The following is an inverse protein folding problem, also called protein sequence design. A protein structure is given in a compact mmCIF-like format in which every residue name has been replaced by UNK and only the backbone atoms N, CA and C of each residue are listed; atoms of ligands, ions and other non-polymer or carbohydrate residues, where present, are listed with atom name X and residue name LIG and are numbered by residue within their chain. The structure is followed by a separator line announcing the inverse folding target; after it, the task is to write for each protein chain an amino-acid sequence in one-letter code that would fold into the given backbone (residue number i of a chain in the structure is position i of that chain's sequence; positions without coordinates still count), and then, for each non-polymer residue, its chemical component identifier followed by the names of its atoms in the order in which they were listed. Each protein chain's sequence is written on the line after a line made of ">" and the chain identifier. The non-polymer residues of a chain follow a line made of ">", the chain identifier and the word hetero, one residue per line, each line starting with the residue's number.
data_IF_784002867774
#
_entry.id   IF_784002867774
#
_cell.length_a   1.000
_cell.length_b   1.000
_cell.length_c   1.000
_cell.angle_alpha   90.00
_cell.angle_beta   90.00
_cell.angle_gamma   90.00
#
_symmetry.space_group_name_H-M   'P 1'
#
loop_
_entity.id
_entity.type
_entity.pdbx_description
1 polymer ?
#
# COMPACT_ATOMS: atom_id res chain seq x y z
N UNK A 1 -6.08 -14.14 12.34
CA UNK A 1 -5.35 -13.48 11.39
C UNK A 1 -5.07 -14.34 10.52
N UNK A 2 -3.96 -14.18 10.00
CA UNK A 2 -3.06 -14.78 8.84
C UNK A 2 -3.61 -16.26 8.35
N UNK A 3 -3.71 -17.00 9.57
CA UNK A 3 -3.90 -18.53 8.69
C UNK A 3 -5.62 -18.79 8.74
N UNK A 4 -6.29 -18.07 9.06
CA UNK A 4 -7.88 -18.39 8.88
C UNK A 4 -7.69 -17.65 7.77
N UNK A 5 -7.29 -15.94 7.06
CA UNK A 5 -7.16 -15.92 6.08
C UNK A 5 -7.03 -16.55 4.95
N UNK A 6 -5.75 -17.64 5.04
CA UNK A 6 -4.81 -18.55 4.23
C UNK A 6 -5.71 -20.00 4.16
N UNK A 7 -7.08 -20.14 4.94
CA UNK A 7 -7.76 -21.26 5.33
C UNK A 7 -9.17 -20.42 4.08
N UNK A 8 -9.59 -19.69 4.34
CA UNK A 8 -10.75 -18.98 3.81
C UNK A 8 -10.26 -18.81 1.60
N UNK A 9 -9.51 -18.53 2.04
CA UNK A 9 -8.56 -18.20 0.35
C UNK A 9 -8.92 -19.51 -0.25
N UNK A 10 -7.93 -20.56 0.45
CA UNK A 10 -8.17 -21.96 0.08
C UNK A 10 -9.35 -22.36 -0.36
N UNK A 11 -10.50 -22.66 0.64
CA UNK A 11 -11.95 -22.50 0.36
C UNK A 11 -12.70 -21.94 -0.83
N UNK A 12 -12.17 -20.75 -0.94
CA UNK A 12 -12.96 -19.96 -1.57
C UNK A 12 -12.15 -20.62 -3.62
N UNK A 13 -11.29 -21.26 -3.21
CA UNK A 13 -10.81 -21.79 -4.70
C UNK A 13 -10.01 -20.32 -5.49
N UNK A 14 -9.15 -19.65 -4.65
CA UNK A 14 -8.00 -18.80 -5.14
C UNK A 14 -6.96 -19.90 -6.06
N UNK A 15 -6.61 -18.88 -7.29
CA UNK A 15 -5.16 -19.73 -7.56
C UNK A 15 -4.41 -18.94 -7.60
N UNK A 16 -4.39 -17.61 -7.39
CA UNK A 16 -3.28 -16.50 -7.78
C UNK A 16 -2.74 -16.61 -6.64
N UNK A 17 -1.34 -16.60 -6.66
CA UNK A 17 -0.07 -16.53 -5.97
C UNK A 17 -0.71 -15.57 -4.66
N UNK A 18 -0.30 -15.96 -3.06
CA UNK A 18 -0.37 -15.22 -1.61
C UNK A 18 0.66 -14.76 -1.21
N UNK A 19 1.19 -13.20 -1.67
CA UNK A 19 2.16 -12.81 -1.34
C UNK A 19 2.32 -13.07 0.40
N UNK A 20 3.45 -12.79 1.07
CA UNK A 20 3.51 -12.71 2.46
C UNK A 20 5.21 -11.67 2.72
N UNK A 21 4.78 -10.85 2.99
CA UNK A 21 5.82 -10.11 3.65
C UNK A 21 5.90 -9.99 4.95
N UNK A 22 6.75 -10.31 5.82
CA UNK A 22 6.91 -10.54 7.28
C UNK A 22 8.64 -10.86 7.65
N UNK A 23 8.68 -10.51 8.96
CA UNK A 23 10.14 -11.15 9.61
C UNK A 23 10.90 -12.76 8.74
N UNK A 24 11.96 -12.89 9.08
CA UNK A 24 12.54 -14.35 8.76
C UNK A 24 11.76 -15.37 9.54
N UNK A 25 11.75 -14.63 10.89
CA UNK A 25 11.66 -15.82 11.75
C UNK A 25 9.99 -16.17 11.54
N UNK A 26 9.22 -14.94 10.77
CA UNK A 26 7.74 -16.20 10.58
C UNK A 26 8.04 -17.11 9.71
N UNK A 27 8.73 -17.36 8.87
CA UNK A 27 8.70 -18.46 7.71
C UNK A 27 8.74 -19.82 8.58
N UNK A 28 9.19 -20.44 9.52
CA UNK A 28 8.85 -21.50 10.34
C UNK A 28 7.83 -22.26 11.10
N UNK A 29 6.98 -20.59 11.57
CA UNK A 29 5.68 -21.05 11.74
C UNK A 29 4.57 -20.83 10.52
N UNK A 30 5.22 -20.59 9.60
CA UNK A 30 3.97 -19.98 8.57
C UNK A 30 3.97 -21.78 7.96
N UNK A 31 5.52 -22.29 7.87
CA UNK A 31 5.87 -23.66 7.17
C UNK A 31 5.09 -24.78 7.88
N UNK A 32 5.47 -24.43 8.95
CA UNK A 32 4.56 -25.77 10.15
C UNK A 32 3.04 -25.48 10.14
N UNK A 33 2.27 -24.57 9.85
CA UNK A 33 0.74 -24.07 9.86
C UNK A 33 0.99 -25.26 8.77
N UNK A 34 1.75 -24.52 7.57
CA UNK A 34 1.15 -25.66 5.95
C UNK A 34 1.12 -26.86 6.27
N UNK A 35 2.03 -27.68 6.73
CA UNK A 35 2.69 -28.58 7.01
C UNK A 35 1.13 -29.46 7.47
N UNK A 36 0.94 -28.75 8.72
CA UNK A 36 -0.07 -29.67 9.50
C UNK A 36 -1.69 -29.21 9.47
N UNK A 37 -1.75 -28.40 8.69
CA UNK A 37 -3.00 -27.45 8.91
C UNK A 37 -4.01 -27.21 7.26
N UNK A 38 -2.97 -27.08 6.15
CA UNK A 38 -3.30 -27.17 4.73
C UNK A 38 -3.12 -28.58 4.48
N UNK A 39 -4.37 -29.02 4.59
CA UNK A 39 -4.57 -30.28 3.49
C UNK A 39 -4.29 -29.74 2.02
N UNK A 40 -4.09 -28.96 1.72
CA UNK A 40 -4.41 -28.83 0.31
C UNK A 40 -4.36 -27.76 -0.16
N UNK A 41 -3.20 -27.02 -0.54
CA UNK A 41 -3.35 -25.68 -1.09
C UNK A 41 -3.59 -25.41 -2.33
N UNK A 42 -4.24 -24.75 -2.42
CA UNK A 42 -5.57 -24.31 -4.14
C UNK A 42 -4.44 -23.18 -4.82
N UNK A 43 -3.19 -22.41 -4.27
CA UNK A 43 -2.60 -21.61 -4.50
C UNK A 43 -1.23 -21.59 -4.10
N UNK A 44 -0.62 -21.00 -4.83
CA UNK A 44 0.67 -20.54 -4.11
C UNK A 44 1.21 -19.52 -3.47
N UNK A 45 2.00 -19.51 -1.91
CA UNK A 45 2.64 -19.31 -1.29
C UNK A 45 4.37 -18.28 -1.07
N UNK A 46 4.34 -16.65 -1.73
CA UNK A 46 5.60 -16.60 -1.70
C UNK A 46 5.24 -15.79 -0.52
N UNK A 47 6.67 -16.25 0.20
CA UNK A 47 7.18 -15.60 1.33
C UNK A 47 8.07 -14.74 1.35
N UNK A 48 8.05 -13.29 1.21
CA UNK A 48 9.30 -12.34 1.34
C UNK A 48 9.79 -12.06 2.55
N UNK A 49 11.21 -12.25 2.70
CA UNK A 49 11.47 -12.05 4.12
C UNK A 49 12.02 -10.40 4.70
N UNK A 50 11.07 -10.18 5.75
CA UNK A 50 11.72 -8.20 5.98
C UNK A 50 12.90 -8.41 7.09
N UNK A 51 13.95 -7.78 6.47
CA UNK A 51 15.28 -8.16 7.26
C UNK A 51 16.18 -6.36 7.15
N UNK A 52 15.29 -5.45 6.52
CA UNK A 52 16.17 -4.26 6.45
C UNK A 52 15.53 -3.42 7.65
N UNK A 53 16.77 -2.78 8.35
CA UNK A 53 16.98 -1.94 9.79
C UNK A 53 15.90 -0.53 9.41
N UNK A 54 16.15 -0.48 7.93
CA UNK A 54 15.34 0.90 7.43
C UNK A 54 14.54 0.87 6.73
N UNK A 55 13.57 1.87 6.53
CA UNK A 55 12.46 1.80 5.36
C UNK A 55 12.87 1.39 4.33
N UNK A 56 11.73 0.22 3.71
CA UNK A 56 12.22 -0.36 2.22
C UNK A 56 11.18 -0.59 1.52
N UNK A 57 10.87 -0.21 0.17
CA UNK A 57 9.68 -0.17 -0.76
C UNK A 57 9.30 -1.97 -0.91
N UNK A 58 8.75 -2.63 -0.33
CA UNK A 58 8.82 -4.09 -0.23
C UNK A 58 7.88 -4.38 -1.34
N UNK A 59 6.73 -3.37 -1.91
CA UNK A 59 5.49 -3.79 -2.92
C UNK A 59 5.44 -2.10 -3.89
N UNK A 60 5.49 -2.53 -5.37
CA UNK A 60 5.23 -1.35 -6.12
C UNK A 60 4.52 -1.51 -7.36
N UNK A 61 3.56 -1.34 -7.19
CA UNK A 61 2.39 -1.71 -8.83
C UNK A 61 2.13 -0.56 -9.78
N UNK A 62 0.98 -0.48 -10.62
CA UNK A 62 0.80 0.85 -10.86
C UNK A 62 -0.52 1.74 -10.31
N UNK A 63 -1.50 0.96 -9.31
CA UNK A 63 -2.15 1.19 -8.25
C UNK A 63 -1.54 2.08 -7.19
N UNK A 64 -0.78 1.26 -6.23
CA UNK A 64 0.05 1.30 -4.64
C UNK A 64 1.50 1.19 -5.15
N UNK A 65 2.13 1.88 -3.96
CA UNK A 65 3.90 1.31 -2.70
C UNK A 65 3.49 0.91 -1.70
N UNK A 66 4.15 0.16 -1.04
CA UNK A 66 4.09 -0.24 0.16
C UNK A 66 5.39 -0.12 0.23
N UNK A 67 5.66 0.30 1.49
CA UNK A 67 6.77 0.96 2.58
C UNK A 67 6.59 -0.35 3.33
N UNK A 68 7.59 -0.93 3.96
CA UNK A 68 8.01 -1.51 5.17
C UNK A 68 9.30 -1.20 6.27
N UNK A 69 8.68 -0.79 7.33
CA UNK A 69 9.77 0.06 8.58
C UNK A 69 9.77 -0.79 9.70
N UNK A 70 10.93 -1.29 9.85
CA UNK A 70 10.80 -1.65 11.80
C UNK A 70 10.53 -1.08 12.74
N UNK A 71 9.81 -1.25 13.57
CA UNK A 71 9.52 -0.99 15.02
C UNK A 71 9.90 -1.35 15.74
N UNK A 72 9.82 -0.81 17.09
CA UNK A 72 10.74 -1.37 18.08
C UNK A 72 9.91 -2.23 19.11
N UNK A 73 10.39 -3.27 19.21
CA UNK A 73 9.58 -4.57 19.83
C UNK A 73 10.58 -5.78 19.97
N UNK A 74 9.96 -6.33 21.23
CA UNK A 74 10.85 -7.48 21.88
C UNK A 74 11.54 -8.65 20.71
N UNK A 75 10.49 -8.76 19.57
CA UNK A 75 10.26 -9.85 18.93
C UNK A 75 10.68 -8.65 17.87
N UNK A 76 11.02 -9.23 16.05
CA UNK A 76 11.32 -8.37 14.77
C UNK A 76 10.13 -8.03 14.42
N UNK A 77 9.43 -6.56 14.74
CA UNK A 77 7.96 -6.34 13.72
C UNK A 77 8.52 -5.24 12.72
N UNK A 78 7.21 -4.88 11.82
CA UNK A 78 7.37 -4.19 10.99
C UNK A 78 6.51 -3.41 10.94
N UNK A 79 6.41 -1.86 10.58
CA UNK A 79 4.90 -1.23 10.31
C UNK A 79 5.05 -1.29 8.82
N UNK A 80 3.83 -0.71 8.27
CA UNK A 80 3.66 -0.91 6.95
C UNK A 80 2.86 0.39 6.34
N UNK A 81 3.48 1.56 5.07
CA UNK A 81 2.65 2.67 4.90
C UNK A 81 2.22 2.21 3.51
N UNK A 82 1.23 2.36 3.00
CA UNK A 82 0.32 2.22 2.25
C UNK A 82 -0.14 3.52 1.13
N UNK A 83 0.39 3.60 0.01
CA UNK A 83 0.42 4.84 -0.71
C UNK A 83 -0.48 4.67 -2.59
N UNK A 84 -1.49 5.15 -2.48
CA UNK A 84 -1.78 5.20 -3.72
C UNK A 84 -1.48 5.56 -4.19
N UNK A 85 -1.37 5.73 -5.56
CA UNK A 85 -0.61 6.28 -7.00
C UNK A 85 -1.62 7.39 -7.50
N UNK A 86 -0.98 8.42 -7.93
CA UNK A 86 -1.85 9.46 -8.53
C UNK A 86 -2.61 8.90 -9.79
N UNK A 87 -3.58 8.77 -10.11
CA UNK A 87 -4.76 8.53 -11.06
C UNK A 87 -3.97 9.35 -12.05
N UNK A 88 -4.37 8.35 -13.30
CA UNK A 88 -4.61 9.11 -14.70
C UNK A 88 -5.17 10.41 -15.14
N UNK A 89 -4.82 10.96 -15.75
CA UNK A 89 -6.13 12.00 -16.15
C UNK A 89 -7.05 11.77 -17.07
N UNK A 90 -8.22 12.23 -16.32
CA UNK A 90 -9.82 12.15 -17.21
C UNK A 90 -10.25 12.91 -18.00
N UNK A 91 -10.16 13.35 -19.24
CA UNK A 91 -10.83 14.26 -19.91
C UNK A 91 -12.26 14.57 -19.08
N UNK A 92 -12.42 15.31 -19.00
CA UNK A 92 -14.04 16.18 -19.11
C UNK A 92 -14.73 15.88 -20.47
N UNK A 93 -16.43 15.06 -19.61
CA UNK A 93 -17.23 14.29 -20.61
C UNK A 93 -17.47 15.40 -21.68
N UNK A 94 -18.09 16.90 -20.91
CA UNK A 94 -18.55 17.67 -21.82
C UNK A 94 -17.82 18.01 -22.72
N UNK A 95 -16.11 18.24 -22.74
CA UNK A 95 -15.09 18.82 -23.19
C UNK A 95 -15.32 18.17 -24.45
N UNK A 96 -15.28 16.38 -24.47
CA UNK A 96 -15.01 15.36 -25.49
C UNK A 96 -16.35 15.49 -26.47
N UNK A 97 -17.46 16.02 -26.07
CA UNK A 97 -18.88 15.70 -26.53
C UNK A 97 -18.87 17.94 -27.24
N UNK A 98 -18.45 18.59 -26.86
CA UNK A 98 -18.53 19.76 -27.62
C UNK A 98 -17.25 20.62 -28.37
N UNK A 99 -16.33 20.03 -28.10
CA UNK A 99 -15.01 20.05 -28.79
C UNK A 99 -15.16 18.48 -29.97
N UNK A 100 -15.85 18.00 -30.13
CA UNK A 100 -15.73 16.74 -30.68
C UNK A 100 -14.40 15.76 -31.15
N UNK A 101 -13.79 15.82 -29.80
CA UNK A 101 -12.26 15.49 -29.96
C UNK A 101 -12.38 14.34 -30.29
N UNK A 102 -11.05 14.31 -31.33
CA UNK A 102 -10.54 12.82 -31.41
C UNK A 102 -9.86 11.67 -30.51
N UNK A 103 -9.69 10.97 -30.63
CA UNK A 103 -8.96 9.65 -30.21
C UNK A 103 -7.85 10.35 -29.81
N UNK A 104 -6.66 10.70 -30.74
CA UNK A 104 -5.09 10.78 -30.49
C UNK A 104 -5.59 12.15 -30.03
N UNK A 105 -5.97 13.41 -30.05
CA UNK A 105 -6.46 14.33 -29.11
C UNK A 105 -6.84 13.85 -27.47
N UNK A 106 -7.46 12.96 -27.29
CA UNK A 106 -8.18 12.14 -25.95
C UNK A 106 -6.47 11.55 -25.13
N UNK A 107 -6.12 11.06 -25.90
CA UNK A 107 -5.36 10.87 -25.20
C UNK A 107 -3.86 11.47 -25.02
N UNK A 108 -3.24 12.73 -26.45
CA UNK A 108 -2.23 13.57 -25.58
C UNK A 108 -3.14 13.90 -24.35
N UNK A 109 -4.32 14.94 -24.28
CA UNK A 109 -4.60 14.92 -23.26
C UNK A 109 -4.37 14.29 -21.82
N UNK A 110 -4.83 13.18 -21.96
CA UNK A 110 -4.51 11.79 -21.09
C UNK A 110 -3.08 11.42 -20.55
N UNK A 111 -2.06 12.13 -21.74
CA UNK A 111 -0.88 11.56 -21.12
C UNK A 111 -0.51 13.45 -20.10
N UNK A 112 -1.23 14.66 -20.31
CA UNK A 112 -0.98 15.81 -19.58
C UNK A 112 -0.51 16.51 -21.19
N UNK A 113 -1.02 16.36 -21.93
CA UNK A 113 -0.17 17.22 -23.20
C UNK A 113 -1.12 17.70 -24.31
N UNK A 114 -1.04 18.97 -23.87
CA UNK A 114 -2.15 20.03 -25.02
C UNK A 114 -1.90 19.00 -26.73
N UNK A 115 -2.47 19.23 -27.08
CA UNK A 115 -3.23 18.80 -28.50
C UNK A 115 -3.70 20.13 -29.30
N UNK A 116 -2.58 20.03 -30.19
CA UNK A 116 -2.79 21.20 -31.13
C UNK A 116 -3.67 21.24 -32.48
N UNK A 117 -4.48 21.10 -33.34
CA UNK A 117 -5.45 21.23 -34.10
C UNK A 117 -4.37 21.71 -35.24
N UNK A 118 -5.17 21.37 -36.77
CA UNK A 118 -4.73 21.90 -37.83
C UNK A 118 -5.12 23.45 -38.09
N UNK A 119 -5.81 23.64 -37.36
CA UNK A 119 -6.44 25.54 -37.64
C UNK A 119 -5.53 25.92 -36.78
N UNK A 120 -4.67 25.82 -36.14
CA UNK A 120 -4.02 26.39 -34.67
C UNK A 120 -4.86 26.28 -33.31
N UNK A 121 -5.79 25.53 -33.36
CA UNK A 121 -6.55 25.87 -32.20
C UNK A 121 -5.62 24.86 -31.06
N UNK A 122 -5.33 25.24 -29.86
CA UNK A 122 -4.64 24.44 -28.55
C UNK A 122 -5.83 24.24 -27.78
N UNK A 123 -5.82 23.03 -27.66
CA UNK A 123 -6.70 22.31 -26.41
C UNK A 123 -5.66 21.72 -25.47
N UNK A 124 -6.06 22.30 -24.05
CA UNK A 124 -5.04 22.52 -23.08
C UNK A 124 -5.16 21.32 -22.02
N UNK A 125 -4.23 20.72 -21.76
CA UNK A 125 -4.58 19.41 -20.84
C UNK A 125 -5.05 19.48 -19.56
N UNK A 126 -4.61 20.93 -18.76
CA UNK A 126 -4.86 21.48 -17.56
C UNK A 126 -6.39 21.83 -17.55
N UNK A 127 -7.19 22.49 -18.37
CA UNK A 127 -8.36 22.72 -18.82
C UNK A 127 -8.88 21.61 -19.32
N UNK A 128 -9.14 21.04 -19.87
CA UNK A 128 -9.58 19.65 -20.42
C UNK A 128 -9.80 18.74 -19.82
N UNK A 129 -8.51 18.49 -18.91
CA UNK A 129 -8.65 17.14 -17.86
C UNK A 129 -8.83 17.11 -16.73
N UNK A 130 -9.32 16.52 -15.73
CA UNK A 130 -8.92 16.35 -13.99
C UNK A 130 -8.69 15.29 -13.56
N UNK A 131 -8.16 14.94 -12.36
CA UNK A 131 -7.31 13.63 -11.52
C UNK A 131 -8.83 13.25 -11.20
N UNK A 132 -9.45 12.03 -11.12
CA UNK A 132 -10.59 11.67 -10.81
C UNK A 132 -10.60 11.28 -8.96
N UNK A 133 -9.14 11.32 -8.30
CA UNK A 133 -9.37 11.36 -6.86
C UNK A 133 -8.08 11.96 -6.68
N UNK A 134 -7.56 12.11 -4.90
CA UNK A 134 -6.31 12.47 -4.68
C UNK A 134 -5.92 10.84 -4.03
N UNK A 135 -4.76 10.48 -4.49
CA UNK A 135 -3.94 9.56 -4.00
C UNK A 135 -4.05 9.95 -2.07
N UNK A 136 -4.30 8.84 -1.84
CA UNK A 136 -4.38 8.43 -0.27
C UNK A 136 -3.30 7.47 0.37
N UNK A 137 -2.99 7.64 1.88
CA UNK A 137 -1.97 7.06 2.21
C UNK A 137 -2.52 6.50 3.33
N UNK A 138 -2.68 5.24 4.21
CA UNK A 138 -2.29 4.44 5.02
C UNK A 138 -1.11 4.14 6.00
N UNK A 139 -0.86 4.15 6.74
CA UNK A 139 0.19 3.72 7.86
C UNK A 139 -0.36 2.70 8.92
N UNK A 140 -0.11 1.76 8.92
CA UNK A 140 -0.09 0.72 9.92
C UNK A 140 1.00 0.07 10.98
N UNK A 141 0.35 0.51 12.23
CA UNK A 141 1.48 -0.24 13.59
C UNK A 141 1.09 -1.06 13.89
N UNK A 142 2.20 -2.03 14.12
CA UNK A 142 1.24 -2.77 15.71
C UNK A 142 2.42 -2.59 16.85
N UNK A 143 2.33 -3.52 17.60
CA UNK A 143 2.81 -3.11 18.70
C UNK A 143 4.38 -2.64 18.76
N UNK A 144 4.63 -1.33 19.50
CA UNK A 144 5.61 -0.64 19.39
C UNK A 144 6.43 -0.04 20.11
N UNK A 145 7.62 0.32 20.54
CA UNK A 145 7.56 1.31 21.55
C UNK A 145 8.16 2.80 20.91
N UNK A 146 7.79 3.80 21.76
CA UNK A 146 7.65 5.19 20.61
C UNK A 146 9.66 5.38 20.67
N UNK A 147 10.20 5.97 18.85
CA UNK A 147 11.37 5.85 18.86
C UNK A 147 11.08 6.88 18.00
N UNK A 148 12.52 8.07 18.22
CA UNK A 148 12.86 9.45 17.50
C UNK A 148 12.23 9.34 16.37
N UNK A 149 12.56 8.22 15.12
CA UNK A 149 12.53 8.88 13.68
C UNK A 149 11.14 7.93 13.14
N UNK A 150 10.07 7.62 14.12
CA UNK A 150 8.88 7.04 13.88
C UNK A 150 8.04 8.57 13.38
N UNK A 151 8.05 9.75 14.00
CA UNK A 151 7.58 10.80 13.33
C UNK A 151 7.61 11.03 12.26
N UNK A 152 9.17 10.97 11.43
CA UNK A 152 9.39 11.62 10.00
C UNK A 152 8.95 10.00 9.27
N UNK A 153 8.91 8.32 9.36
CA UNK A 153 8.69 7.73 8.62
C UNK A 153 7.17 8.00 8.14
N UNK A 154 6.61 8.44 9.20
CA UNK A 154 4.71 8.59 9.13
C UNK A 154 4.67 10.17 8.22
N UNK A 155 5.11 10.46 8.38
CA UNK A 155 4.57 12.12 8.10
C UNK A 155 3.91 12.33 6.82
N UNK A 156 2.76 12.92 6.99
CA UNK A 156 2.16 13.11 5.76
C UNK A 156 0.99 12.23 5.12
N UNK A 157 1.13 10.94 6.00
CA UNK A 157 0.41 9.99 5.85
C UNK A 157 -1.36 10.56 6.34
N UNK A 158 -1.97 9.70 5.52
CA UNK A 158 -3.83 10.51 5.91
C UNK A 158 -4.35 9.81 7.24
N UNK A 159 -3.93 8.29 7.15
CA UNK A 159 -4.65 7.89 8.19
C UNK A 159 -3.57 7.27 9.00
N UNK A 160 -3.43 7.29 9.96
CA UNK A 160 -2.57 6.36 11.26
C UNK A 160 -3.10 5.67 11.77
N UNK A 161 -2.93 4.07 11.76
CA UNK A 161 -3.20 3.49 13.00
C UNK A 161 -1.95 2.83 13.60
N UNK A 162 -1.91 3.38 14.70
CA UNK A 162 -1.08 3.28 15.75
C UNK A 162 -1.82 2.22 16.94
N UNK A 163 -0.73 1.86 17.94
CA UNK A 163 -0.98 0.97 19.01
C UNK A 163 -1.55 1.94 20.06
N UNK A 164 -2.53 1.81 21.38
CA UNK A 164 -2.32 2.50 22.26
C UNK A 164 -2.53 1.35 23.60
N UNK A 165 -1.90 0.56 23.90
CA UNK A 165 -2.33 -0.68 25.17
C UNK A 165 -2.14 0.25 26.44
N UNK A 166 -1.47 1.32 26.51
CA UNK A 166 -0.87 1.63 27.87
C UNK A 166 -1.74 3.44 27.65
N UNK A 167 -2.15 3.77 28.99
CA UNK A 167 -2.45 4.88 29.19
C UNK A 167 -1.37 5.60 29.82
N UNK A 168 -1.26 6.62 29.80
CA UNK A 168 0.02 7.46 30.61
C UNK A 168 0.48 7.84 31.70
N UNK A 169 -0.22 7.00 32.63
CA UNK A 169 -0.53 6.95 34.23
C UNK A 169 0.80 5.52 34.22
N UNK A 170 0.73 4.67 33.03
CA UNK A 170 1.44 3.32 32.94
C UNK A 170 2.91 3.89 32.09
N UNK A 171 3.01 5.04 31.94
CA UNK A 171 4.29 5.29 30.41
C UNK A 171 5.78 4.28 31.18
N UNK A 172 5.94 3.91 32.34
CA UNK A 172 6.91 3.61 32.57
C UNK A 172 7.03 2.31 32.69
N UNK A 173 5.63 1.58 32.40
CA UNK A 173 5.55 -0.04 32.09
C UNK A 173 5.48 -0.41 30.37
N UNK A 174 5.07 0.97 30.07
CA UNK A 174 4.68 0.52 28.45
C UNK A 174 6.16 0.75 28.03
N UNK A 175 7.09 1.39 28.33
CA UNK A 175 8.63 1.46 27.91
C UNK A 175 9.57 -0.17 28.45
N UNK A 176 8.99 -0.81 29.24
CA UNK A 176 9.37 -2.38 29.68
C UNK A 176 8.98 -3.13 28.74
N UNK A 177 7.52 -3.05 28.57
CA UNK A 177 7.24 -3.81 27.29
C UNK A 177 6.67 -3.60 26.38
N UNK A 178 7.77 -2.21 25.70
CA UNK A 178 8.37 -1.85 24.16
C UNK A 178 6.61 -1.21 23.94
N UNK A 179 5.90 -0.86 24.59
CA UNK A 179 4.33 -0.15 23.95
C UNK A 179 4.56 1.39 23.83
#
# INVERSE_FOLDING_TARGET
>A
GIFGLMSTLSMSGRTDPLHIYAPEAFRAILDFFRGQFLERETYPIVFHPLVSDVPETVLEDACMSVVAFPLVHRVPSYGYIFREREPGLNVRKDAVSSLSLTREEILSLKDGRDAVRSDGTILEADVLTYRPYAPRSFAYCSDTAVFDAFPDIVRGVDLLYYEATFGDDCAGKAAEMYH
#
